data_IF_686419222509
#
_entry.id   IF_686419222509
#
_cell.length_a   1.000
_cell.length_b   1.000
_cell.length_c   1.000
_cell.angle_alpha   90.00
_cell.angle_beta   90.00
_cell.angle_gamma   90.00
#
_symmetry.space_group_name_H-M   'P 1'
#
loop_
_entity.id
_entity.type
_entity.pdbx_description
1 polymer ?
#
# COMPACT_ATOMS: atom_id res chain seq x y z
N UNK A 1 1.25 -10.05 12.39
CA UNK A 1 1.73 -8.83 13.33
C UNK A 1 1.74 -7.48 12.88
N UNK A 2 1.21 -6.35 13.82
CA UNK A 2 1.53 -5.20 13.27
C UNK A 2 2.62 -4.40 13.76
N UNK A 3 3.34 -4.03 12.87
CA UNK A 3 4.00 -2.42 12.89
C UNK A 3 3.58 -1.58 12.54
N UNK A 4 3.19 -0.63 13.23
CA UNK A 4 3.39 0.83 13.31
C UNK A 4 4.29 1.47 13.09
N UNK A 5 5.01 2.37 11.89
CA UNK A 5 5.77 2.69 11.42
C UNK A 5 5.51 4.09 10.84
N UNK A 6 5.94 5.05 11.04
CA UNK A 6 5.48 6.37 10.79
C UNK A 6 6.45 6.58 9.53
N UNK A 7 6.56 7.78 9.00
CA UNK A 7 7.49 8.47 8.02
C UNK A 7 7.96 8.80 8.71
N UNK A 8 7.46 10.06 9.87
CA UNK A 8 8.33 10.86 10.37
C UNK A 8 9.35 10.58 11.10
N UNK A 9 9.41 9.16 11.74
CA UNK A 9 10.31 8.47 12.53
C UNK A 9 11.04 7.69 11.48
N UNK A 10 10.97 6.90 10.77
CA UNK A 10 11.24 5.69 9.91
C UNK A 10 10.40 5.89 8.37
N UNK A 11 11.12 5.64 7.40
CA UNK A 11 10.66 5.57 6.42
C UNK A 11 9.98 3.99 5.94
N UNK A 12 8.33 4.17 6.22
CA UNK A 12 7.79 2.98 6.07
C UNK A 12 8.49 2.13 4.80
N UNK A 13 8.64 2.37 3.42
CA UNK A 13 9.39 2.01 2.65
C UNK A 13 10.40 1.22 2.60
N UNK A 14 11.48 2.16 3.09
CA UNK A 14 12.86 1.50 3.42
C UNK A 14 12.50 0.26 4.18
N UNK A 15 11.47 -0.08 5.52
CA UNK A 15 11.56 -0.41 6.09
C UNK A 15 10.69 -1.70 5.87
N UNK A 16 9.92 -1.85 5.20
CA UNK A 16 9.10 -2.72 4.17
C UNK A 16 10.26 -3.61 3.42
N UNK A 17 11.17 -2.59 2.57
CA UNK A 17 11.72 -2.94 1.48
C UNK A 17 12.93 -4.12 2.36
N UNK A 18 13.51 -3.73 3.39
CA UNK A 18 14.09 -4.64 4.71
C UNK A 18 13.61 -6.12 5.18
N UNK A 19 12.60 -5.95 5.33
CA UNK A 19 11.78 -6.61 5.70
C UNK A 19 11.44 -8.06 4.50
N UNK A 20 10.72 -7.83 3.58
CA UNK A 20 11.03 -8.63 2.28
C UNK A 20 12.85 -9.35 2.27
N UNK A 21 13.04 -8.19 1.84
CA UNK A 21 14.69 -8.82 1.74
C UNK A 21 14.95 -9.94 3.13
N UNK A 22 14.25 -9.73 3.94
CA UNK A 22 15.24 -10.82 4.80
C UNK A 22 13.76 -11.75 4.92
N UNK A 23 12.86 -11.80 4.08
CA UNK A 23 12.19 -12.77 3.79
C UNK A 23 11.74 -13.46 2.50
N UNK A 24 13.07 -12.69 1.66
CA UNK A 24 13.28 -13.21 -0.06
C UNK A 24 11.72 -12.93 -0.69
N UNK A 25 11.44 -12.10 -0.46
CA UNK A 25 10.23 -11.81 -1.36
C UNK A 25 11.00 -10.32 -1.88
N UNK A 26 10.18 -10.07 -3.44
CA UNK A 26 10.25 -8.65 -3.99
C UNK A 26 9.40 -7.89 -4.26
N UNK A 27 9.32 -6.58 -4.10
CA UNK A 27 8.51 -5.54 -4.29
C UNK A 27 7.23 -6.00 -5.01
N UNK A 28 7.24 -6.59 -6.52
CA UNK A 28 6.34 -6.91 -7.16
C UNK A 28 4.99 -8.17 -6.79
N UNK A 29 5.61 -8.76 -5.33
CA UNK A 29 4.81 -9.78 -4.60
C UNK A 29 4.09 -9.37 -3.35
N UNK A 30 4.52 -7.59 -3.33
CA UNK A 30 3.57 -7.39 -2.17
C UNK A 30 2.36 -5.89 -2.61
N UNK A 31 0.82 -6.07 -1.91
CA UNK A 31 0.60 -4.93 -2.48
C UNK A 31 0.33 -4.24 -1.11
N UNK A 32 0.53 -2.87 -1.03
CA UNK A 32 0.48 -1.95 0.12
C UNK A 32 -0.86 -1.36 -0.14
N UNK A 33 -1.42 -0.77 1.03
CA UNK A 33 -2.70 0.02 1.39
C UNK A 33 -2.37 0.81 2.35
N UNK A 34 -3.15 2.34 1.94
CA UNK A 34 -2.61 3.44 3.20
C UNK A 34 -3.67 4.28 2.59
N UNK A 35 -4.13 5.26 3.61
CA UNK A 35 -4.72 6.73 3.51
C UNK A 35 -4.14 7.49 3.85
N UNK A 36 -3.43 7.93 4.40
CA UNK A 36 -2.68 9.13 5.47
C UNK A 36 -1.12 9.06 4.74
N UNK A 37 -0.91 10.64 5.00
CA UNK A 37 0.13 11.43 4.78
C UNK A 37 1.60 10.02 5.35
N UNK A 38 1.42 9.63 6.38
CA UNK A 38 2.37 8.40 7.05
C UNK A 38 2.17 7.45 6.17
N UNK A 39 1.42 6.98 5.13
CA UNK A 39 1.65 6.24 4.23
C UNK A 39 2.46 6.32 3.23
N UNK A 40 2.40 7.75 2.59
CA UNK A 40 3.48 8.22 1.36
C UNK A 40 3.88 7.48 0.65
N UNK A 41 4.87 7.03 1.94
CA UNK A 41 6.51 6.57 1.66
C UNK A 41 6.29 5.51 0.91
N UNK A 42 5.48 4.70 1.72
CA UNK A 42 4.90 3.11 1.25
C UNK A 42 4.47 2.70 0.60
N UNK A 43 3.53 3.77 0.07
CA UNK A 43 2.76 3.74 -1.82
C UNK A 43 3.81 4.13 -2.59
N UNK A 44 4.40 5.03 -2.14
CA UNK A 44 5.76 5.09 -3.51
C UNK A 44 6.31 4.71 -4.02
N UNK A 45 7.10 3.64 -3.26
CA UNK A 45 8.03 2.81 -3.26
C UNK A 45 7.72 1.42 -4.05
N UNK A 46 6.08 0.88 -4.52
CA UNK A 46 5.73 -0.49 -4.53
C UNK A 46 4.72 -0.34 -5.86
N UNK A 47 5.10 -1.19 -6.83
CA UNK A 47 3.88 -0.67 -7.80
C UNK A 47 2.53 -1.78 -7.78
N UNK A 48 2.24 -2.01 -6.75
CA UNK A 48 0.85 -2.74 -6.27
C UNK A 48 0.70 -2.21 -5.20
N UNK A 49 0.25 -0.33 -5.10
CA UNK A 49 0.25 0.20 -4.13
C UNK A 49 -1.67 0.62 -4.37
N UNK A 50 -2.59 1.03 -3.30
CA UNK A 50 -3.70 1.03 -3.28
C UNK A 50 -4.04 2.37 -1.88
N UNK A 51 -5.12 2.99 -2.73
CA UNK A 51 -5.62 3.89 -1.17
C UNK A 51 -7.12 4.38 -1.54
N UNK A 52 -8.00 4.23 -0.64
CA UNK A 52 -9.20 4.21 -0.76
C UNK A 52 -9.91 5.46 -1.05
N UNK A 53 -11.24 5.55 -1.47
CA UNK A 53 -11.55 6.74 -2.41
C UNK A 53 -11.87 8.06 -1.33
N UNK A 54 -11.64 7.97 0.04
CA UNK A 54 -11.26 8.82 1.34
C UNK A 54 -9.95 8.96 1.57
N UNK A 55 -9.03 8.15 0.96
CA UNK A 55 -7.65 8.47 1.45
C UNK A 55 -7.25 10.45 1.24
N UNK A 56 -6.19 10.81 1.67
CA UNK A 56 -6.12 12.16 1.73
C UNK A 56 -5.58 12.18 -0.28
N UNK A 57 -4.80 13.31 -0.41
CA UNK A 57 -4.67 14.01 -1.35
C UNK A 57 -3.22 13.11 -2.05
N UNK A 58 -2.20 13.24 -0.81
CA UNK A 58 -0.98 12.86 -1.23
C UNK A 58 -1.14 11.66 -1.45
N UNK A 59 -1.59 10.56 -0.85
CA UNK A 59 -1.99 9.24 -0.95
C UNK A 59 -2.27 8.42 -2.22
N UNK A 60 -3.17 9.56 -2.54
CA UNK A 60 -4.04 9.52 -3.78
C UNK A 60 -2.66 9.63 -5.75
N UNK A 61 -2.23 10.91 -4.77
CA UNK A 61 -1.51 11.13 -5.95
C UNK A 61 0.29 10.01 -6.30
N UNK A 62 0.57 9.18 -5.28
CA UNK A 62 1.92 8.47 -5.15
C UNK A 62 1.11 6.91 -5.31
N UNK A 63 0.19 6.57 -4.75
CA UNK A 63 -0.95 5.16 -5.36
C UNK A 63 -0.92 4.44 -6.35
N UNK A 64 -0.57 3.15 -7.14
CA UNK A 64 -0.71 2.71 -7.87
C UNK A 64 -2.12 2.86 -8.65
N UNK A 65 -2.82 2.97 -7.48
CA UNK A 65 -3.96 2.63 -7.45
C UNK A 65 -5.19 3.33 -6.61
N UNK A 66 -6.14 4.05 -6.81
CA UNK A 66 -7.04 4.99 -6.37
C UNK A 66 -8.54 4.08 -6.66
N UNK A 67 -8.73 3.62 -5.18
CA UNK A 67 -10.50 2.71 -5.04
C UNK A 67 -11.05 3.47 -5.03
N UNK A 68 -12.46 2.94 -5.32
CA UNK A 68 -13.61 3.41 -5.97
C UNK A 68 -14.74 3.12 -4.37
N UNK A 69 -14.16 2.60 -3.41
CA UNK A 69 -14.61 2.42 -2.29
C UNK A 69 -14.39 2.76 -1.12
N UNK A 70 -14.55 3.51 -0.01
CA UNK A 70 -14.28 4.16 1.55
C UNK A 70 -13.39 3.00 2.09
N UNK A 71 -12.68 3.24 3.01
CA UNK A 71 -11.40 2.13 3.67
C UNK A 71 -12.62 1.28 4.66
N UNK A 72 -13.45 1.93 4.94
CA UNK A 72 -14.73 1.01 5.98
C UNK A 72 -15.70 0.50 4.81
N UNK A 73 -15.81 0.45 3.51
CA UNK A 73 -16.96 -0.02 2.57
C UNK A 73 -16.56 -0.86 2.06
N UNK A 74 -15.22 -1.30 2.40
CA UNK A 74 -14.68 -2.31 1.20
C UNK A 74 -13.79 -2.32 0.51
N UNK A 75 -12.57 -0.93 0.62
CA UNK A 75 -12.11 -0.79 -0.12
C UNK A 75 -10.73 -2.23 -0.12
N UNK A 76 -10.87 -3.01 0.90
CA UNK A 76 -9.76 -3.83 0.73
C UNK A 76 -10.13 -5.12 0.04
N UNK A 77 -11.61 -5.67 -0.47
CA UNK A 77 -11.82 -6.47 -1.11
C UNK A 77 -11.91 -6.24 -2.14
N UNK A 78 -11.93 -4.36 -3.04
CA UNK A 78 -11.79 -4.20 -4.31
C UNK A 78 -10.33 -4.32 -5.08
N UNK A 79 -9.65 -4.32 -3.77
CA UNK A 79 -7.97 -4.24 -4.40
C UNK A 79 -7.61 -5.42 -4.53
N UNK A 80 -7.62 -6.58 -3.42
CA UNK A 80 -7.96 -8.20 -3.97
C UNK A 80 -8.39 -8.05 -5.18
N UNK A 81 -9.54 -7.57 -5.27
CA UNK A 81 -10.50 -8.09 -6.79
C UNK A 81 -9.41 -7.58 -8.07
N UNK A 82 -9.27 -6.28 -7.72
CA UNK A 82 -7.88 -6.00 -8.71
C UNK A 82 -6.79 -6.80 -9.19
N UNK A 83 -6.26 -7.27 -8.06
CA UNK A 83 -5.15 -8.19 -7.77
C UNK A 83 -5.07 -9.83 -8.33
N UNK A 84 -6.66 -10.13 -7.98
CA UNK A 84 -7.00 -11.82 -9.39
C UNK A 84 -7.53 -10.82 -10.04
N UNK A 85 -7.79 -10.09 -10.52
CA UNK A 85 -7.69 -9.59 -12.36
C UNK A 85 -6.57 -9.66 -12.93
N UNK A 86 -5.26 -9.62 -12.27
CA UNK A 86 -4.18 -9.17 -12.70
C UNK A 86 -3.25 -10.34 -12.16
N UNK A 87 -3.87 -11.53 -12.21
CA UNK A 87 -3.44 -12.81 -12.00
C UNK A 87 -2.42 -12.98 -11.13
N UNK A 88 -2.28 -12.14 -9.55
CA UNK A 88 -0.93 -12.14 -9.25
C UNK A 88 -1.87 -12.63 -8.00
N UNK A 89 -3.34 -13.47 -7.62
CA UNK A 89 -3.56 -13.50 -6.32
C UNK A 89 -4.36 -15.20 -7.40
#
# INVERSE_FOLDING_TARGET
DNIEITCDDYDKGIMLKEVLKLKGLTLDEVATFGDGLNDVCMLEGFPYSFTPANGCKEAKEVATYTLSKTGGQGAIQEGLHILKNLNLI
#
